data_IF_935410321355
#
_entry.id   IF_935410321355
#
_cell.length_a   1.000
_cell.length_b   1.000
_cell.length_c   1.000
_cell.angle_alpha   90.00
_cell.angle_beta   90.00
_cell.angle_gamma   90.00
#
_symmetry.space_group_name_H-M   'P 1'
#
loop_
_entity.id
_entity.type
_entity.pdbx_description
1 polymer ?
#
# COMPACT_ATOMS: atom_id res chain seq x y z
N UNK A 1 13.40 -0.43 13.42
CA UNK A 1 12.10 -1.34 12.88
C UNK A 1 11.54 -2.37 13.31
N UNK A 2 12.20 -3.08 13.78
CA UNK A 2 11.91 -4.17 14.40
C UNK A 2 11.66 -4.08 16.21
N UNK A 3 11.85 -2.92 16.63
CA UNK A 3 11.30 -3.01 17.89
C UNK A 3 10.21 -1.91 17.59
N UNK A 4 9.60 -1.60 17.02
CA UNK A 4 8.60 -0.67 16.60
C UNK A 4 6.89 -1.90 15.80
N UNK A 5 7.45 -2.11 15.24
CA UNK A 5 6.69 -4.08 14.94
C UNK A 5 6.34 -4.67 15.68
N UNK A 6 7.41 -4.84 16.92
CA UNK A 6 6.97 -5.63 17.86
C UNK A 6 5.97 -4.87 18.60
N UNK A 7 6.20 -3.52 19.15
CA UNK A 7 4.81 -2.71 20.09
C UNK A 7 4.01 -2.39 18.93
N UNK A 8 3.91 -2.56 17.89
CA UNK A 8 2.42 -2.54 16.91
C UNK A 8 1.74 -3.89 17.51
N UNK A 9 2.81 -5.43 17.59
CA UNK A 9 1.96 -6.83 17.56
C UNK A 9 1.54 -6.29 18.71
N UNK A 10 2.37 -6.04 19.29
CA UNK A 10 1.27 -6.18 20.84
C UNK A 10 0.09 -5.06 21.23
N UNK A 11 -0.03 -4.09 20.29
CA UNK A 11 -0.88 -3.00 20.58
C UNK A 11 -2.29 -3.84 19.33
N UNK A 12 -2.19 -4.57 18.99
CA UNK A 12 -2.93 -5.37 17.65
C UNK A 12 -3.85 -6.13 18.26
N UNK A 13 -5.43 -5.89 18.36
CA UNK A 13 -6.60 -6.31 18.82
C UNK A 13 -6.58 -7.33 18.49
N UNK A 14 -7.41 -8.48 19.43
CA UNK A 14 -8.04 -9.84 19.26
C UNK A 14 -7.64 -10.17 17.56
N UNK A 15 -8.80 -9.22 17.14
CA UNK A 15 -8.96 -9.29 15.92
C UNK A 15 -7.76 -9.37 14.48
N UNK A 16 -7.48 -8.82 14.81
CA UNK A 16 -6.07 -8.88 13.41
C UNK A 16 -5.14 -9.62 14.31
N UNK A 17 -4.61 -9.71 15.57
CA UNK A 17 -3.94 -11.03 15.55
C UNK A 17 -3.54 -12.14 14.33
N UNK A 18 -4.35 -12.29 13.79
CA UNK A 18 -4.79 -13.35 13.29
C UNK A 18 -3.85 -13.50 11.75
N UNK A 19 -4.09 -11.65 11.50
CA UNK A 19 -2.83 -11.76 10.31
C UNK A 19 -1.82 -11.17 10.52
N UNK A 20 -1.46 -11.36 12.11
CA UNK A 20 0.48 -10.64 12.22
C UNK A 20 1.05 -12.02 11.82
N UNK A 21 2.02 -11.82 10.75
CA UNK A 21 3.31 -12.49 10.41
C UNK A 21 4.69 -12.45 11.43
N UNK A 22 5.01 -12.65 12.98
CA UNK A 22 5.37 -12.38 13.69
C UNK A 22 7.23 -12.83 13.01
N UNK A 23 7.12 -14.09 12.24
CA UNK A 23 8.34 -14.85 11.67
C UNK A 23 9.08 -14.17 10.23
N UNK A 24 8.18 -12.87 9.69
CA UNK A 24 8.45 -12.73 8.72
C UNK A 24 8.81 -11.02 8.71
N UNK A 25 10.43 -11.30 8.23
CA UNK A 25 11.27 -10.06 7.85
C UNK A 25 10.14 -9.07 7.21
N UNK A 26 10.50 -7.27 7.52
CA UNK A 26 10.04 -6.46 6.89
C UNK A 26 10.19 -6.14 5.41
N UNK A 27 9.29 -6.50 4.63
CA UNK A 27 9.23 -6.34 2.81
C UNK A 27 9.98 -5.44 2.21
N UNK A 28 10.84 -4.91 2.24
CA UNK A 28 11.28 -4.09 1.31
C UNK A 28 10.66 -3.87 -0.18
N UNK A 29 9.38 -3.24 -0.14
CA UNK A 29 8.79 -2.54 -1.47
C UNK A 29 9.94 -1.64 -2.52
N UNK A 30 10.42 -1.75 -3.55
CA UNK A 30 11.49 -1.15 -4.50
C UNK A 30 10.25 -1.06 -5.64
N UNK A 31 9.82 -0.08 -5.76
CA UNK A 31 8.71 0.59 -7.34
C UNK A 31 8.76 1.90 -7.45
N UNK A 32 10.47 2.01 -7.90
CA UNK A 32 10.67 3.59 -8.43
C UNK A 32 10.09 3.45 -9.74
N UNK A 33 9.24 5.18 -9.89
CA UNK A 33 8.57 5.28 -11.32
C UNK A 33 9.39 4.95 -12.28
N UNK A 34 9.48 4.51 -12.62
CA UNK A 34 10.86 4.43 -13.84
C UNK A 34 10.13 5.35 -15.11
N UNK A 35 8.84 4.63 -15.94
CA UNK A 35 8.50 5.52 -17.02
C UNK A 35 7.32 5.86 -16.51
N UNK A 36 6.90 7.46 -16.25
CA UNK A 36 5.74 7.75 -15.71
C UNK A 36 4.85 7.70 -17.09
N UNK A 37 3.81 7.19 -16.48
CA UNK A 37 2.24 7.46 -17.55
C UNK A 37 2.44 9.05 -17.88
N UNK A 38 2.03 9.08 -19.13
CA UNK A 38 1.70 10.67 -19.83
C UNK A 38 0.74 11.61 -18.89
N UNK A 39 -0.37 10.67 -18.57
CA UNK A 39 -1.43 10.98 -17.62
C UNK A 39 -1.32 10.71 -16.54
N UNK A 40 -2.25 10.86 -15.46
CA UNK A 40 -2.63 10.24 -14.17
C UNK A 40 -4.00 10.83 -13.86
N UNK A 41 -4.79 9.78 -13.43
CA UNK A 41 -6.14 9.81 -13.15
C UNK A 41 -6.59 9.22 -11.76
N UNK A 42 -6.84 9.83 -11.07
CA UNK A 42 -7.24 9.51 -9.58
C UNK A 42 -8.45 8.30 -9.43
N UNK A 43 -8.13 7.32 -9.00
CA UNK A 43 -9.06 6.76 -8.47
C UNK A 43 -9.73 6.60 -6.80
N UNK A 44 -10.25 6.28 -6.30
CA UNK A 44 -10.87 5.88 -5.05
C UNK A 44 -11.78 4.85 -4.78
N UNK A 45 -11.47 3.94 -3.80
CA UNK A 45 -12.25 2.55 -3.60
C UNK A 45 -13.55 2.95 -3.59
N UNK A 46 -14.07 4.63 -2.77
CA UNK A 46 -15.39 4.17 -2.88
C UNK A 46 -16.46 4.54 -4.02
N UNK A 47 -15.80 4.91 -4.96
CA UNK A 47 -15.97 4.44 -6.10
C UNK A 47 -15.90 3.54 -7.66
N UNK A 48 -14.36 2.55 -7.28
CA UNK A 48 -14.20 1.73 -7.92
C UNK A 48 -13.44 1.07 -6.57
N UNK A 49 -14.29 -0.29 -5.91
CA UNK A 49 -14.02 -1.20 -4.73
C UNK A 49 -13.26 -1.63 -4.95
N UNK A 50 -12.21 -2.20 -6.45
CA UNK A 50 -11.38 -2.90 -6.78
C UNK A 50 -10.46 -2.29 -7.77
N UNK A 51 -9.26 -2.02 -7.62
CA UNK A 51 -8.11 -1.98 -8.78
C UNK A 51 -7.48 -2.44 -8.90
N UNK A 52 -7.33 -3.26 -9.55
CA UNK A 52 -6.31 -4.49 -10.50
C UNK A 52 -5.25 -4.09 -11.83
N UNK A 53 -4.23 -5.01 -11.69
CA UNK A 53 -3.08 -4.09 -13.03
C UNK A 53 -1.96 -3.94 -12.51
N UNK A 54 -1.13 -3.59 -13.06
CA UNK A 54 0.20 -3.68 -13.15
C UNK A 54 0.75 -2.35 -12.11
N UNK A 55 1.65 -2.55 -11.18
CA UNK A 55 1.87 -1.31 -10.68
C UNK A 55 3.46 -0.90 -11.37
N UNK A 56 3.05 0.47 -11.29
CA UNK A 56 4.33 1.11 -12.27
C UNK A 56 5.19 1.65 -11.24
N UNK A 57 4.82 2.33 -9.92
CA UNK A 57 5.28 2.95 -9.14
C UNK A 57 4.63 2.90 -7.84
N UNK A 58 5.53 3.46 -6.55
CA UNK A 58 5.41 3.78 -5.07
C UNK A 58 5.63 5.25 -4.85
N UNK A 59 5.32 6.52 -4.76
CA UNK A 59 5.75 7.62 -4.50
C UNK A 59 5.02 8.05 -3.56
N UNK A 60 5.84 8.11 -1.83
CA UNK A 60 4.93 8.39 -0.81
C UNK A 60 3.28 7.33 -0.39
N UNK A 61 2.76 7.95 -0.04
CA UNK A 61 1.08 7.45 -0.12
C UNK A 61 0.56 7.04 -1.36
N UNK A 62 1.23 6.84 -2.75
CA UNK A 62 0.34 6.72 -3.96
C UNK A 62 0.74 6.08 -4.98
N UNK A 63 0.16 4.94 -4.96
CA UNK A 63 0.21 3.51 -5.65
C UNK A 63 -0.19 4.25 -7.06
N UNK A 64 0.82 3.77 -8.13
CA UNK A 64 0.48 4.44 -9.62
C UNK A 64 0.46 3.37 -10.69
N UNK A 65 -0.41 2.89 -11.57
CA UNK A 65 -0.77 1.85 -12.48
C UNK A 65 -0.05 1.93 -13.72
N UNK A 66 0.67 1.04 -14.43
CA UNK A 66 1.02 0.96 -15.87
C UNK A 66 -0.13 2.28 -16.15
N UNK A 67 -1.07 2.06 -16.45
CA UNK A 67 -2.46 2.80 -17.12
C UNK A 67 -2.51 4.11 -16.64
N UNK A 68 -1.98 4.65 -15.38
CA UNK A 68 -1.96 6.23 -15.38
C UNK A 68 -2.80 6.20 -14.02
N UNK A 69 -3.87 5.22 -13.68
CA UNK A 69 -4.54 5.20 -12.01
C UNK A 69 -3.38 5.55 -11.51
N UNK A 70 -3.92 6.32 -10.49
CA UNK A 70 -3.21 6.83 -9.01
C UNK A 70 -4.05 6.96 -7.88
N UNK A 71 -3.64 5.92 -6.60
CA UNK A 71 -4.54 5.67 -5.55
C UNK A 71 -3.70 6.28 -4.54
N UNK A 72 -4.57 7.18 -3.83
CA UNK A 72 -3.96 7.34 -2.44
C UNK A 72 -4.71 6.65 -1.15
N UNK A 73 -3.13 5.80 -0.51
CA UNK A 73 -3.60 4.81 0.19
C UNK A 73 -3.97 5.78 1.82
N UNK A 74 -3.90 6.59 1.99
CA UNK A 74 -4.28 7.23 2.98
C UNK A 74 -5.64 7.88 3.08
N UNK A 75 -6.53 7.79 2.19
CA UNK A 75 -7.85 7.98 1.53
C UNK A 75 -8.40 6.76 2.49
N UNK A 76 -7.86 5.37 2.82
CA UNK A 76 -8.46 4.46 3.13
C UNK A 76 -7.84 3.78 4.34
N UNK A 77 -6.84 4.41 5.00
CA UNK A 77 -6.52 3.89 5.83
C UNK A 77 -7.25 4.77 7.47
N UNK A 78 -8.10 4.13 7.87
CA UNK A 78 -9.39 4.59 8.77
C UNK A 78 -8.62 5.28 9.97
#
# INVERSE_FOLDING_TARGET
LLAARDRAMEALGYELGAYSLPGEEPLVLRYPLVDPPPKVVSVSLDKVPEVSGTLAGIKGQYLIWKDGRVLNVRNHSG
#
